data_IF_679300550785
#
_entry.id   IF_679300550785
#
_cell.length_a   1.000
_cell.length_b   1.000
_cell.length_c   1.000
_cell.angle_alpha   90.00
_cell.angle_beta   90.00
_cell.angle_gamma   90.00
#
_symmetry.space_group_name_H-M   'P 1'
#
loop_
_entity.id
_entity.type
_entity.pdbx_description
1 polymer ?
#
# COMPACT_ATOMS: atom_id res chain seq x y z
N UNK A 1 -1.80 39.56 -22.81
CA UNK A 1 -1.72 38.66 -21.04
C UNK A 1 -2.06 37.43 -21.88
N UNK A 2 -1.43 36.60 -21.50
CA UNK A 2 -2.07 34.95 -21.70
C UNK A 2 -2.36 34.09 -20.56
N UNK A 3 -2.45 35.37 -19.59
CA UNK A 3 -3.00 34.51 -18.34
C UNK A 3 -4.62 35.36 -18.08
N UNK A 4 -5.06 34.41 -17.61
CA UNK A 4 -7.10 34.57 -17.55
C UNK A 4 -7.10 35.61 -16.32
N UNK A 5 -8.44 36.78 -16.46
CA UNK A 5 -8.67 37.83 -16.20
C UNK A 5 -9.08 37.82 -14.30
N UNK A 6 -9.17 36.60 -14.30
CA UNK A 6 -9.05 35.67 -12.47
C UNK A 6 -8.91 34.59 -12.54
N UNK A 7 -7.63 34.33 -11.73
CA UNK A 7 -7.13 33.18 -11.29
C UNK A 7 -7.32 32.90 -10.06
N UNK A 8 -7.79 31.10 -9.60
CA UNK A 8 -8.90 31.34 -9.05
C UNK A 8 -7.78 29.35 -8.03
N UNK A 9 -6.84 29.65 -7.20
CA UNK A 9 -5.75 28.88 -6.79
C UNK A 9 -6.88 27.88 -5.70
N UNK A 10 -6.58 26.05 -5.64
CA UNK A 10 -7.45 25.29 -4.74
C UNK A 10 -6.27 24.46 -4.17
N UNK A 11 -6.07 24.59 -2.90
CA UNK A 11 -5.06 23.83 -2.23
C UNK A 11 -4.95 23.22 -1.11
N UNK A 12 -4.69 21.90 -0.89
CA UNK A 12 -4.86 21.43 0.78
C UNK A 12 -4.80 22.21 1.79
N UNK A 13 -5.30 22.35 2.85
CA UNK A 13 -4.12 23.33 3.67
C UNK A 13 -2.68 22.47 4.32
N UNK A 14 -2.53 21.01 4.35
CA UNK A 14 -1.34 20.60 4.03
C UNK A 14 0.06 21.33 2.78
N UNK A 15 -0.64 22.14 2.18
CA UNK A 15 0.62 22.75 1.01
C UNK A 15 0.65 24.42 1.15
N UNK A 16 0.58 24.64 2.95
CA UNK A 16 1.36 25.76 3.09
C UNK A 16 2.52 25.78 3.33
N UNK A 17 3.54 26.24 2.83
CA UNK A 17 5.21 26.18 3.15
C UNK A 17 5.60 27.77 3.82
N UNK A 18 6.26 27.93 4.99
CA UNK A 18 6.56 29.17 5.42
C UNK A 18 7.34 30.18 4.94
N UNK A 19 8.28 30.02 3.84
CA UNK A 19 9.02 30.68 3.05
C UNK A 19 9.56 30.20 1.79
N UNK A 20 9.88 30.87 0.69
CA UNK A 20 10.32 30.97 0.06
C UNK A 20 11.78 29.99 -0.10
N UNK A 21 12.67 29.96 0.93
CA UNK A 21 13.88 29.52 0.59
C UNK A 21 13.20 27.89 1.33
N UNK A 22 12.35 27.52 1.97
CA UNK A 22 11.93 25.93 2.18
C UNK A 22 11.15 25.93 1.01
N UNK A 23 10.82 26.41 0.02
CA UNK A 23 9.97 26.43 -1.30
C UNK A 23 10.89 25.34 -2.10
N UNK A 24 12.18 26.26 -2.24
CA UNK A 24 13.02 26.13 -3.07
C UNK A 24 13.97 24.54 -2.50
N UNK A 25 13.94 24.59 -1.77
CA UNK A 25 14.36 23.25 -1.12
C UNK A 25 13.74 21.96 -1.86
N UNK A 26 12.23 22.00 -1.23
CA UNK A 26 10.74 21.66 -1.38
C UNK A 26 10.90 21.17 -3.14
N UNK A 27 11.09 21.82 -3.94
CA UNK A 27 11.09 22.40 -5.28
C UNK A 27 12.22 21.15 -5.95
N UNK A 28 13.62 21.16 -5.71
CA UNK A 28 14.75 20.42 -5.72
C UNK A 28 14.45 19.35 -5.47
N UNK A 29 14.12 18.81 -3.94
CA UNK A 29 13.86 17.30 -3.68
C UNK A 29 12.65 16.46 -4.05
N UNK A 30 11.70 17.79 -4.70
CA UNK A 30 10.53 16.69 -5.99
C UNK A 30 10.69 16.78 -7.05
N UNK A 31 11.74 17.67 -7.67
CA UNK A 31 12.00 17.38 -9.40
C UNK A 31 13.06 16.02 -9.14
N UNK A 32 13.80 15.72 -8.06
CA UNK A 32 14.85 14.83 -8.29
C UNK A 32 14.03 13.57 -7.97
N UNK A 33 13.03 13.58 -6.83
CA UNK A 33 12.82 12.63 -6.12
C UNK A 33 11.18 11.87 -7.48
N UNK A 34 10.96 12.63 -8.09
CA UNK A 34 9.91 12.81 -9.60
C UNK A 34 10.69 11.79 -10.99
N UNK A 35 11.65 12.87 -11.48
CA UNK A 35 11.89 12.74 -12.84
C UNK A 35 13.18 12.56 -13.01
N UNK A 36 14.05 12.83 -11.87
CA UNK A 36 15.63 12.98 -11.82
C UNK A 36 15.41 14.00 -12.27
N UNK A 37 15.41 14.97 -12.36
CA UNK A 37 15.38 16.21 -12.76
C UNK A 37 16.23 17.03 -11.76
N UNK A 38 17.05 17.96 -11.73
CA UNK A 38 18.06 18.77 -10.97
C UNK A 38 16.14 19.93 -10.24
N UNK A 39 16.15 20.33 -11.02
CA UNK A 39 14.66 21.55 -10.65
C UNK A 39 13.30 21.34 -11.79
N UNK A 40 12.29 21.28 -10.76
CA UNK A 40 10.93 21.50 -11.96
C UNK A 40 11.65 22.41 -13.14
N UNK A 41 10.93 22.25 -14.48
CA UNK A 41 11.09 22.94 -15.63
C UNK A 41 10.20 23.84 -15.80
N UNK A 42 9.19 23.84 -15.15
CA UNK A 42 8.48 25.10 -15.23
C UNK A 42 7.40 24.96 -13.60
N UNK A 43 8.03 26.40 -12.74
CA UNK A 43 7.53 26.80 -11.63
C UNK A 43 7.25 28.44 -12.31
N UNK A 44 5.54 28.31 -11.78
CA UNK A 44 5.29 29.97 -11.85
C UNK A 44 5.15 29.97 -10.20
N UNK A 45 5.79 31.80 -9.97
CA UNK A 45 5.24 32.32 -8.69
C UNK A 45 4.41 33.36 -8.95
N UNK A 46 3.21 33.52 -8.02
CA UNK A 46 2.42 34.27 -8.14
C UNK A 46 2.50 35.05 -6.49
N UNK A 47 2.49 36.22 -6.76
CA UNK A 47 2.24 37.63 -5.53
C UNK A 47 0.59 38.32 -5.49
N UNK A 48 -0.11 37.80 -6.32
CA UNK A 48 -1.25 38.53 -5.94
C UNK A 48 -2.20 39.32 -7.35
N UNK A 49 -2.80 39.65 -7.45
CA UNK A 49 -3.09 40.24 -8.91
C UNK A 49 -2.40 41.26 -9.50
N UNK A 50 -2.37 41.90 -10.58
CA UNK A 50 -1.85 42.63 -11.64
C UNK A 50 -1.80 44.27 -10.95
N UNK A 51 -0.70 45.01 -10.78
CA UNK A 51 -0.88 45.98 -10.36
C UNK A 51 -0.19 46.55 -11.10
N UNK A 52 -0.76 48.26 -11.20
CA UNK A 52 -0.55 49.05 -12.24
C UNK A 52 0.58 49.46 -12.78
N UNK A 53 1.68 48.93 -12.22
CA UNK A 53 3.24 49.13 -12.85
C UNK A 53 3.51 47.50 -13.62
N UNK A 54 2.71 46.88 -13.30
CA UNK A 54 2.68 45.13 -13.96
C UNK A 54 2.15 45.17 -15.54
N UNK A 55 2.78 44.68 -16.56
CA UNK A 55 2.71 44.58 -18.08
C UNK A 55 1.48 43.28 -17.99
N UNK A 56 1.61 42.42 -17.50
CA UNK A 56 0.59 41.11 -17.54
C UNK A 56 -0.09 40.81 -15.99
N UNK A 57 -1.24 40.12 -16.17
CA UNK A 57 -1.68 39.42 -14.66
C UNK A 57 -2.90 39.47 -14.43
N UNK A 58 -3.64 38.80 -13.61
CA UNK A 58 -4.97 38.51 -12.94
C UNK A 58 -5.47 39.66 -12.65
N UNK A 59 -6.48 40.11 -12.91
CA UNK A 59 -7.69 41.43 -12.49
C UNK A 59 -7.62 40.95 -10.98
N UNK A 60 -7.98 39.81 -10.89
CA UNK A 60 -8.27 38.91 -9.20
C UNK A 60 -7.49 37.83 -9.13
N UNK A 61 -7.04 37.69 -7.83
CA UNK A 61 -6.20 36.46 -7.32
C UNK A 61 -7.15 35.92 -6.02
N UNK A 62 -7.27 34.57 -6.03
CA UNK A 62 -8.18 33.66 -4.97
C UNK A 62 -7.26 32.82 -4.35
N UNK A 63 -7.03 32.57 -3.81
CA UNK A 63 -6.70 30.96 -2.71
C UNK A 63 -7.58 30.51 -1.82
N UNK A 64 -8.07 29.57 -2.11
CA UNK A 64 -8.89 28.49 -1.88
C UNK A 64 -8.08 27.50 -1.03
N UNK A 65 -8.07 27.26 0.40
CA UNK A 65 -7.57 26.75 0.87
C UNK A 65 -8.54 25.45 1.57
N UNK A 66 -8.44 24.28 1.39
CA UNK A 66 -9.31 23.15 1.58
C UNK A 66 -8.58 22.35 2.62
N UNK A 67 -9.42 22.42 3.88
CA UNK A 67 -9.18 21.43 5.09
C UNK A 67 -9.62 20.12 4.21
N UNK A 68 -11.04 19.85 3.88
CA UNK A 68 -11.54 18.40 3.78
C UNK A 68 -11.26 17.28 4.59
N UNK A 69 -10.98 17.51 6.23
CA UNK A 69 -10.56 16.55 6.89
C UNK A 69 -9.39 16.29 7.31
N UNK A 70 -8.45 17.03 6.72
CA UNK A 70 -7.05 17.11 6.94
C UNK A 70 -6.64 17.82 8.58
N UNK A 71 -7.25 18.69 9.01
CA UNK A 71 -6.88 19.45 10.20
C UNK A 71 -7.25 18.23 11.36
N UNK A 72 -8.55 16.83 10.85
CA UNK A 72 -8.75 15.96 11.53
C UNK A 72 -7.12 14.42 11.69
N UNK A 73 -6.70 14.56 10.67
CA UNK A 73 -5.59 14.12 10.27
C UNK A 73 -3.86 14.52 10.92
N UNK A 74 -3.90 15.90 10.69
CA UNK A 74 -3.37 16.91 11.41
C UNK A 74 -3.15 16.27 12.94
N UNK A 75 -4.35 16.48 13.81
CA UNK A 75 -4.09 15.92 15.12
C UNK A 75 -4.29 14.37 15.62
N UNK A 76 -4.25 13.82 14.51
CA UNK A 76 -4.12 12.22 14.41
C UNK A 76 -3.06 11.34 14.50
N UNK A 77 -2.80 9.70 14.30
CA UNK A 77 -1.87 9.20 13.89
C UNK A 77 -1.85 8.84 12.64
N UNK A 78 -2.11 9.91 11.61
CA UNK A 78 -1.98 9.90 9.88
C UNK A 78 -1.57 11.26 9.93
N UNK A 79 -0.95 12.00 10.39
CA UNK A 79 -0.18 13.32 10.43
C UNK A 79 1.06 13.40 9.59
N UNK A 80 1.74 12.51 9.52
CA UNK A 80 3.04 12.21 8.49
C UNK A 80 2.44 11.97 7.05
N UNK A 81 1.14 11.25 6.53
CA UNK A 81 0.31 11.86 5.76
C UNK A 81 0.56 13.31 4.95
N UNK A 82 0.21 14.25 5.45
CA UNK A 82 0.17 15.47 5.44
C UNK A 82 1.80 16.53 4.61
N UNK A 83 2.26 15.39 5.17
CA UNK A 83 4.09 16.11 4.48
C UNK A 83 4.44 15.64 2.97
N UNK A 84 3.21 14.82 2.38
CA UNK A 84 3.42 14.13 1.08
C UNK A 84 3.79 15.80 0.07
N UNK A 85 4.51 15.23 -0.77
CA UNK A 85 5.06 16.82 -1.72
C UNK A 85 4.63 16.49 -2.90
N UNK A 86 3.75 15.29 -3.36
CA UNK A 86 2.92 14.91 -4.59
C UNK A 86 3.98 14.41 -5.54
N UNK A 87 5.52 14.09 -5.03
CA UNK A 87 6.67 13.55 -5.59
C UNK A 87 6.84 12.30 -6.71
N UNK A 88 5.88 11.77 -6.77
CA UNK A 88 5.50 10.23 -7.02
C UNK A 88 7.04 9.28 -7.03
N UNK A 89 7.58 9.37 -6.39
CA UNK A 89 8.59 8.24 -5.75
C UNK A 89 8.28 7.10 -5.58
N UNK A 90 7.07 7.02 -4.70
CA UNK A 90 6.46 6.01 -3.81
C UNK A 90 5.56 5.25 -5.22
N UNK A 91 4.89 5.88 -6.10
CA UNK A 91 4.48 5.28 -7.21
C UNK A 91 5.36 4.53 -7.94
N UNK A 92 6.82 4.75 -8.72
CA UNK A 92 7.64 3.91 -9.29
C UNK A 92 8.16 2.67 -8.38
N UNK A 93 8.09 2.98 -6.87
CA UNK A 93 8.23 1.90 -6.10
C UNK A 93 7.59 0.50 -6.02
N UNK A 94 6.21 1.21 -5.91
CA UNK A 94 5.02 -0.14 -5.94
C UNK A 94 5.09 -0.50 -6.58
N UNK A 95 4.76 -2.58 -6.29
CA UNK A 95 5.01 -3.38 -7.66
C UNK A 95 3.21 -3.78 -7.94
N UNK A 96 2.05 -2.82 -6.78
CA UNK A 96 1.25 -3.35 -7.44
C UNK A 96 0.68 -2.32 -8.38
N UNK A 97 0.72 -0.85 -8.40
CA UNK A 97 0.82 0.13 -8.89
C UNK A 97 1.46 -0.13 -10.58
N UNK A 98 2.71 -0.74 -10.47
CA UNK A 98 3.29 -0.83 -12.24
C UNK A 98 2.85 -2.05 -12.89
N UNK A 99 1.79 -3.38 -11.86
CA UNK A 99 1.20 -3.87 -12.63
C UNK A 99 -0.38 -3.21 -12.88
N UNK A 100 -0.98 -2.68 -12.41
CA UNK A 100 -2.33 -2.24 -12.41
C UNK A 100 -2.83 -1.13 -13.10
N UNK A 101 -2.06 -0.37 -12.85
CA UNK A 101 -1.75 1.26 -12.86
C UNK A 101 -2.54 2.09 -12.15
N UNK A 102 -3.08 3.91 -12.53
CA UNK A 102 -3.46 4.49 -11.44
C UNK A 102 -5.20 3.97 -11.47
N UNK A 103 -5.20 3.40 -12.79
CA UNK A 103 -7.17 3.82 -12.81
C UNK A 103 -8.11 3.04 -12.11
N UNK A 104 -7.00 1.58 -11.34
CA UNK A 104 -7.67 0.47 -10.94
C UNK A 104 -7.62 0.99 -9.61
N UNK A 105 -7.12 2.01 -8.73
CA UNK A 105 -6.78 2.60 -7.60
C UNK A 105 -8.62 3.10 -7.27
N UNK A 106 -9.40 3.61 -8.34
CA UNK A 106 -11.13 4.18 -7.91
C UNK A 106 -11.33 5.46 -7.51
N UNK A 107 -9.89 6.49 -7.62
CA UNK A 107 -10.27 7.63 -7.03
C UNK A 107 -8.67 8.55 -7.72
N UNK A 108 -8.98 9.49 -7.71
CA UNK A 108 -8.08 10.79 -8.25
C UNK A 108 -6.68 10.72 -7.70
N UNK A 109 -6.59 10.17 -6.31
CA UNK A 109 -5.05 9.97 -5.64
C UNK A 109 -4.50 8.53 -6.00
N UNK A 110 -3.66 8.16 -6.36
CA UNK A 110 -3.82 6.57 -7.17
C UNK A 110 -2.22 6.02 -5.90
N UNK A 111 -1.96 4.36 -6.06
CA UNK A 111 -0.82 4.27 -5.57
C UNK A 111 -0.59 4.48 -3.80
N UNK A 112 0.38 3.87 -3.35
CA UNK A 112 0.77 3.73 -1.80
C UNK A 112 -0.17 5.37 -1.19
N UNK A 113 0.35 6.71 -1.65
CA UNK A 113 -0.01 7.45 -1.36
C UNK A 113 -1.60 7.68 -1.29
N UNK A 114 -2.28 7.42 -2.68
CA UNK A 114 -3.21 7.37 -2.57
C UNK A 114 -4.35 6.35 -1.76
N UNK A 115 -3.74 5.25 -1.57
CA UNK A 115 -4.19 3.39 -0.32
C UNK A 115 -4.26 4.39 0.92
N UNK A 116 -3.59 5.33 1.31
CA UNK A 116 -3.24 5.47 2.54
C UNK A 116 -4.55 7.45 2.89
N UNK A 117 -4.43 8.15 1.62
CA UNK A 117 -5.16 9.48 2.05
C UNK A 117 -6.67 9.17 0.99
N UNK A 118 -6.99 8.38 0.54
CA UNK A 118 -8.51 7.56 -0.19
C UNK A 118 -9.25 7.39 1.20
N UNK A 119 -9.00 6.74 1.77
CA UNK A 119 -10.37 6.07 3.16
C UNK A 119 -9.98 7.46 4.15
N UNK A 120 -9.07 8.36 4.32
CA UNK A 120 -8.86 9.14 5.06
C UNK A 120 -10.44 10.70 4.87
N UNK A 121 -10.20 10.73 3.56
CA UNK A 121 -10.83 11.39 2.64
C UNK A 121 -12.46 11.07 2.99
N UNK A 122 -12.52 9.62 1.74
CA UNK A 122 -14.21 9.13 1.55
C UNK A 122 -14.70 8.34 2.65
N UNK A 123 -13.60 8.04 3.68
CA UNK A 123 -13.94 7.00 4.83
C UNK A 123 -14.02 5.55 4.19
N UNK A 124 -13.59 4.93 5.06
CA UNK A 124 -12.91 3.09 4.86
C UNK A 124 -14.08 2.35 4.45
N UNK A 125 -15.00 2.47 4.17
CA UNK A 125 -16.82 1.32 3.81
C UNK A 125 -16.24 1.29 2.01
N UNK A 126 -15.91 2.63 1.50
CA UNK A 126 -15.86 3.03 -0.20
C UNK A 126 -14.26 2.37 -0.55
N UNK A 127 -13.39 2.03 0.67
CA UNK A 127 -12.10 2.09 0.39
C UNK A 127 -11.42 0.76 0.63
N UNK A 128 -11.83 -0.34 0.91
CA UNK A 128 -11.69 -1.61 2.13
C UNK A 128 -10.71 -2.35 1.26
N UNK A 129 -10.36 -1.99 0.07
CA UNK A 129 -9.53 -2.94 -1.13
C UNK A 129 -8.58 -2.29 -1.17
N UNK A 130 -7.86 -0.77 -0.88
CA UNK A 130 -6.83 0.43 -1.60
C UNK A 130 -5.94 -0.32 -0.09
N UNK A 131 -5.55 -0.23 1.05
CA UNK A 131 -4.98 -1.01 1.57
C UNK A 131 -4.58 -2.44 1.66
N UNK A 132 -5.68 -2.78 1.43
CA UNK A 132 -5.48 -4.21 1.46
C UNK A 132 -4.79 -5.24 -0.08
N UNK A 133 -4.69 -4.31 -0.89
CA UNK A 133 -4.06 -4.73 -1.62
C UNK A 133 -2.78 -4.17 -1.77
N UNK A 134 -1.93 -3.44 -1.11
CA UNK A 134 -0.86 -3.20 -0.98
C UNK A 134 -0.29 -5.05 -0.19
N UNK A 135 1.25 -4.98 -1.10
CA UNK A 135 1.88 -6.26 -0.65
C UNK A 135 2.37 -6.00 0.62
N UNK A 136 2.62 -4.79 1.37
CA UNK A 136 3.79 -4.33 2.41
C UNK A 136 4.89 -4.42 2.37
N UNK A 137 5.82 -4.24 0.59
CA UNK A 137 7.24 -4.25 0.69
C UNK A 137 7.91 -3.30 1.56
N UNK A 138 7.29 -2.31 1.69
CA UNK A 138 8.05 -1.64 2.77
C UNK A 138 9.00 -0.45 1.31
N UNK A 139 8.85 -0.54 0.59
CA UNK A 139 9.82 0.28 -0.48
C UNK A 139 9.49 1.66 -0.40
N UNK A 140 8.21 1.95 -0.44
CA UNK A 140 7.03 3.18 -0.89
C UNK A 140 8.00 4.12 0.51
N UNK A 141 7.81 3.33 1.70
CA UNK A 141 8.94 3.99 3.18
C UNK A 141 10.24 4.82 2.68
N UNK A 142 11.16 3.66 2.66
CA UNK A 142 12.44 3.68 2.01
C UNK A 142 12.91 4.99 1.28
N UNK A 143 11.93 5.21 0.05
CA UNK A 143 12.40 6.04 -0.68
C UNK A 143 11.84 7.97 -0.55
N UNK A 144 10.88 7.82 -0.05
CA UNK A 144 9.97 8.63 0.51
C UNK A 144 11.23 10.20 0.39
N UNK A 145 11.30 10.73 -0.24
CA UNK A 145 12.40 12.06 0.34
C UNK A 145 11.50 13.21 1.70
N UNK A 146 10.55 12.57 1.99
CA UNK A 146 9.57 13.28 3.35
C UNK A 146 9.14 12.60 4.57
N UNK A 147 9.88 11.71 4.66
CA UNK A 147 9.85 10.66 5.32
C UNK A 147 8.65 10.09 5.35
N UNK A 148 7.85 9.59 4.97
CA UNK A 148 6.26 9.15 4.98
C UNK A 148 6.47 7.67 5.40
N UNK A 149 6.11 7.39 6.42
CA UNK A 149 6.16 5.70 6.73
C UNK A 149 4.89 4.62 6.33
N UNK A 150 4.63 5.11 4.88
CA UNK A 150 3.44 4.80 4.39
C UNK A 150 2.89 3.06 4.25
N UNK A 151 3.87 2.40 4.34
CA UNK A 151 3.48 0.56 4.75
C UNK A 151 3.10 0.58 6.24
N UNK A 152 3.42 1.56 6.89
CA UNK A 152 3.01 1.58 8.27
C UNK A 152 1.18 2.15 8.36
N UNK A 153 1.03 3.19 7.45
CA UNK A 153 0.10 3.82 7.69
C UNK A 153 -0.88 2.67 7.20
N UNK A 154 -0.18 1.94 6.03
CA UNK A 154 -1.39 1.21 5.10
C UNK A 154 -1.69 -0.26 6.05
N UNK A 155 -0.76 -0.49 6.73
CA UNK A 155 -0.62 -1.73 8.28
C UNK A 155 -1.77 -1.05 8.88
N UNK A 156 -1.95 0.05 9.50
CA UNK A 156 -2.64 0.55 10.08
C UNK A 156 -3.83 0.76 9.76
N UNK A 157 -4.53 1.45 9.04
CA UNK A 157 -5.32 1.34 8.07
C UNK A 157 -6.03 -0.55 7.95
N UNK A 158 -5.35 -1.25 7.99
CA UNK A 158 -5.60 -2.91 7.90
C UNK A 158 -6.41 -2.79 8.99
N UNK A 159 -5.17 -2.39 10.42
CA UNK A 159 -6.50 -2.83 11.68
C UNK A 159 -7.34 -2.33 12.24
N UNK A 160 -7.37 -0.99 11.95
CA UNK A 160 -8.82 -0.26 11.46
C UNK A 160 -9.87 -1.19 11.11
N UNK A 161 -9.57 -1.43 9.78
CA UNK A 161 -11.02 -1.86 9.38
C UNK A 161 -10.97 -3.24 9.53
N UNK A 162 -10.35 -3.98 10.39
CA UNK A 162 -10.46 -4.86 11.33
C UNK A 162 -11.23 -4.37 12.54
N UNK A 163 -10.83 -3.68 13.23
CA UNK A 163 -11.33 -3.17 14.48
C UNK A 163 -13.38 -3.23 14.18
N UNK A 164 -13.10 -2.28 12.83
CA UNK A 164 -14.33 -1.67 12.54
C UNK A 164 -15.43 -2.61 11.86
N UNK A 165 -14.78 -3.83 11.77
CA UNK A 165 -15.56 -5.36 11.17
C UNK A 165 -16.01 -5.01 9.78
N UNK A 166 -14.78 -4.41 9.24
CA UNK A 166 -15.10 -4.44 7.62
C UNK A 166 -15.11 -5.34 6.67
N UNK A 167 -13.68 -6.34 7.33
CA UNK A 167 -13.45 -7.81 6.99
C UNK A 167 -14.67 -8.38 6.61
N UNK A 168 -14.66 -9.71 5.69
CA UNK A 168 -15.82 -10.71 5.64
C UNK A 168 -15.67 -11.58 7.05
N UNK A 169 -16.76 -11.80 7.47
CA UNK A 169 -16.92 -12.76 8.47
C UNK A 169 -16.41 -14.51 8.02
N UNK A 170 -16.64 -14.47 7.71
CA UNK A 170 -16.04 -16.04 7.30
C UNK A 170 -14.64 -16.03 7.00
N UNK A 171 -13.80 -15.22 6.61
CA UNK A 171 -12.42 -14.96 6.53
C UNK A 171 -11.77 -14.76 8.14
N UNK A 172 -12.51 -13.99 8.77
CA UNK A 172 -12.12 -13.77 10.06
C UNK A 172 -12.42 -15.05 11.02
N UNK A 173 -13.42 -15.72 10.96
CA UNK A 173 -13.54 -17.11 11.07
C UNK A 173 -12.14 -17.99 10.58
N UNK A 174 -12.20 -18.44 9.76
CA UNK A 174 -11.03 -18.75 9.31
C UNK A 174 -10.22 -18.78 9.64
N UNK A 175 -9.57 -17.39 9.77
CA UNK A 175 -8.22 -17.11 10.23
C UNK A 175 -8.55 -17.42 11.80
N UNK A 176 -9.48 -17.33 12.95
CA UNK A 176 -9.42 -16.85 14.04
C UNK A 176 -9.17 -19.13 14.39
N UNK A 177 -10.21 -19.57 13.51
CA UNK A 177 -9.75 -21.43 13.31
C UNK A 177 -8.71 -21.72 12.99
N UNK A 178 -7.95 -21.44 11.88
CA UNK A 178 -6.30 -21.55 11.82
C UNK A 178 -4.94 -21.29 13.16
N UNK A 179 -5.56 -20.11 13.47
CA UNK A 179 -4.65 -19.70 15.08
C UNK A 179 -5.03 -20.63 15.91
N UNK A 180 -6.13 -21.10 16.24
CA UNK A 180 -6.33 -21.70 17.10
C UNK A 180 -5.46 -22.75 17.24
N UNK A 181 -5.35 -23.58 15.74
CA UNK A 181 -4.78 -24.90 15.62
C UNK A 181 -3.32 -24.87 15.57
N UNK A 182 -3.22 -23.52 14.92
CA UNK A 182 -1.65 -23.28 14.35
C UNK A 182 -0.95 -23.03 16.16
N UNK A 183 -1.15 -22.47 16.78
CA UNK A 183 -0.94 -22.36 18.51
C UNK A 183 -0.37 -23.40 19.27
N UNK A 184 -0.98 -24.51 18.75
CA UNK A 184 -1.44 -25.47 19.31
C UNK A 184 -0.24 -26.69 18.51
N UNK A 185 0.42 -27.17 18.78
CA UNK A 185 1.83 -27.32 18.23
C UNK A 185 1.70 -29.22 18.10
N UNK A 186 0.76 -30.46 19.18
CA UNK A 186 0.44 -31.40 18.97
C UNK A 186 -1.17 -31.16 17.99
N UNK A 187 -1.99 -30.47 17.81
CA UNK A 187 -2.92 -30.72 16.67
C UNK A 187 -2.72 -29.96 15.91
N UNK A 188 -1.86 -29.12 15.33
CA UNK A 188 -0.89 -28.73 13.95
C UNK A 188 -0.57 -29.77 13.34
N UNK A 189 0.51 -30.66 14.01
CA UNK A 189 1.44 -31.65 13.43
C UNK A 189 0.37 -32.84 13.49
N UNK A 190 -0.26 -33.32 13.84
CA UNK A 190 -1.56 -34.85 13.85
C UNK A 190 -2.50 -33.96 12.62
N UNK A 191 -3.04 -33.06 12.86
CA UNK A 191 -3.43 -31.81 11.57
C UNK A 191 -2.70 -31.69 9.92
N UNK A 192 -1.67 -31.67 10.18
CA UNK A 192 -0.65 -31.75 9.04
C UNK A 192 -0.22 -33.20 8.93
N UNK A 193 -0.04 -34.14 9.61
CA UNK A 193 0.51 -35.07 9.17
C UNK A 193 -0.61 -36.22 8.61
N UNK A 194 -2.29 -36.36 8.66
CA UNK A 194 -3.20 -36.86 7.91
C UNK A 194 -2.90 -36.53 6.25
N UNK A 195 -2.79 -35.48 5.80
CA UNK A 195 -2.79 -35.21 3.89
C UNK A 195 -1.32 -35.82 3.72
N UNK A 196 -0.73 -35.27 4.55
CA UNK A 196 0.99 -35.83 4.09
C UNK A 196 0.93 -37.88 4.19
N UNK A 197 0.31 -38.20 5.36
CA UNK A 197 0.37 -39.50 5.11
C UNK A 197 -0.74 -40.16 4.08
N UNK A 198 -1.69 -39.40 3.63
CA UNK A 198 -2.47 -39.73 2.34
C UNK A 198 -2.04 -39.65 1.28
N UNK A 199 -1.39 -38.59 0.93
CA UNK A 199 -0.90 -38.30 -0.30
C UNK A 199 0.22 -39.59 -0.59
N UNK A 200 1.28 -39.68 0.57
CA UNK A 200 2.36 -41.01 0.52
C UNK A 200 1.81 -42.60 0.26
N UNK A 201 0.61 -42.48 1.24
CA UNK A 201 -0.04 -44.04 0.81
C UNK A 201 -0.51 -44.16 -0.55
N UNK A 202 -1.10 -43.58 -1.24
CA UNK A 202 -1.87 -43.00 -2.63
C UNK A 202 -0.53 -42.84 -3.68
N UNK A 203 0.62 -41.97 -3.45
CA UNK A 203 1.63 -42.48 -4.14
C UNK A 203 2.89 -42.82 -4.05
N UNK A 204 2.46 -43.82 -3.00
CA UNK A 204 3.78 -44.85 -2.64
C UNK A 204 4.18 -45.87 -3.74
N UNK A 205 3.46 -46.55 -4.29
CA UNK A 205 3.64 -47.47 -5.39
C UNK A 205 4.10 -46.57 -6.50
N UNK A 206 3.93 -45.73 -7.02
CA UNK A 206 4.60 -45.01 -8.56
C UNK A 206 5.36 -43.75 -8.18
N UNK A 207 5.93 -43.53 -7.03
CA UNK A 207 6.29 -42.43 -6.70
C UNK A 207 6.40 -40.68 -7.17
N UNK A 208 5.15 -41.07 -8.16
CA UNK A 208 4.40 -39.57 -8.05
C UNK A 208 2.64 -39.40 -7.65
N UNK A 209 2.23 -38.26 -7.81
CA UNK A 209 0.83 -38.18 -7.78
C UNK A 209 0.33 -37.34 -9.30
N UNK A 210 -0.31 -38.08 -9.94
CA UNK A 210 -1.07 -37.71 -11.08
C UNK A 210 -2.56 -36.92 -10.30
N UNK A 211 -2.72 -37.14 -9.53
CA UNK A 211 -4.33 -36.20 -9.42
C UNK A 211 -4.10 -35.93 -7.70
N UNK A 212 -4.28 -34.43 -7.40
CA UNK A 212 -4.61 -33.87 -6.29
C UNK A 212 -5.94 -33.58 -5.89
N UNK A 213 -7.08 -34.03 -5.12
CA UNK A 213 -8.17 -33.13 -4.75
C UNK A 213 -8.37 -31.89 -5.22
N UNK A 214 -8.83 -31.18 -5.37
CA UNK A 214 -8.78 -29.59 -5.48
C UNK A 214 -7.52 -28.62 -5.89
N UNK A 215 -6.57 -29.56 -6.20
CA UNK A 215 -5.42 -28.83 -7.19
C UNK A 215 -5.43 -29.67 -8.79
N UNK A 216 -6.87 -29.31 -9.44
CA UNK A 216 -6.75 -30.23 -11.04
C UNK A 216 -5.97 -29.13 -11.70
N UNK A 217 -6.17 -28.27 -11.75
CA UNK A 217 -5.62 -27.01 -12.70
C UNK A 217 -3.67 -27.36 -12.64
N UNK A 218 -3.13 -27.34 -11.49
CA UNK A 218 -1.81 -27.87 -11.24
C UNK A 218 -1.57 -29.39 -11.73
N UNK A 219 -2.23 -30.28 -11.68
CA UNK A 219 -1.87 -31.51 -11.65
C UNK A 219 -2.15 -32.06 -12.70
N UNK A 220 -3.11 -31.70 -13.56
CA UNK A 220 -3.35 -31.71 -15.13
C UNK A 220 -1.96 -31.32 -15.91
N UNK A 221 -0.79 -30.51 -15.73
CA UNK A 221 -0.06 -30.00 -16.42
C UNK A 221 1.38 -30.59 -15.97
N UNK A 222 1.35 -31.33 -14.75
CA UNK A 222 2.91 -31.63 -13.76
C UNK A 222 2.39 -32.52 -12.53
N UNK A 223 3.01 -34.17 -12.99
CA UNK A 223 3.35 -34.88 -12.09
C UNK A 223 4.02 -34.45 -10.32
N UNK A 224 3.24 -34.74 -9.36
CA UNK A 224 3.38 -33.94 -7.98
C UNK A 224 4.78 -35.20 -7.37
N UNK A 225 6.14 -35.30 -6.90
CA UNK A 225 6.74 -36.39 -5.94
C UNK A 225 5.51 -36.81 -4.82
N UNK A 226 6.02 -37.59 -4.70
CA UNK A 226 5.18 -38.92 -3.38
C UNK A 226 5.98 -37.95 -2.25
N UNK A 227 5.25 -37.73 -0.91
CA UNK A 227 5.90 -36.79 -0.30
C UNK A 227 6.73 -38.02 0.50
N UNK A 228 7.48 -38.01 1.73
CA UNK A 228 8.25 -38.62 2.53
C UNK A 228 7.31 -39.88 3.61
N UNK A 229 6.13 -39.50 3.62
CA UNK A 229 5.06 -39.50 4.51
C UNK A 229 5.13 -39.00 5.98
N UNK A 230 6.60 -38.51 6.59
CA UNK A 230 6.51 -37.99 7.80
C UNK A 230 6.86 -36.35 7.65
N UNK A 231 6.17 -35.66 8.57
CA UNK A 231 6.23 -34.03 8.23
C UNK A 231 7.77 -34.14 8.92
N UNK A 232 8.50 -32.76 8.05
CA UNK A 232 9.65 -32.62 8.23
C UNK A 232 10.39 -32.41 10.10
N UNK A 233 9.19 -31.85 10.65
CA UNK A 233 9.80 -31.88 12.28
C UNK A 233 9.67 -33.31 12.84
N UNK A 234 8.91 -34.41 12.44
CA UNK A 234 8.52 -35.50 12.86
C UNK A 234 10.36 -36.00 12.58
N UNK A 235 10.59 -35.47 11.27
CA UNK A 235 11.81 -36.06 10.83
C UNK A 235 13.03 -35.80 11.39
N UNK A 236 13.28 -34.36 11.60
CA UNK A 236 13.73 -33.64 12.72
C UNK A 236 14.63 -34.33 13.91
N UNK A 237 13.22 -34.52 14.89
CA UNK A 237 13.07 -35.46 15.81
C UNK A 237 13.62 -36.71 16.25
N UNK A 238 13.27 -37.26 14.91
CA UNK A 238 14.17 -38.65 15.34
C UNK A 238 15.11 -39.40 14.78
N UNK A 239 15.78 -38.04 13.84
CA UNK A 239 17.13 -37.87 13.80
C UNK A 239 18.22 -37.25 15.20
N UNK A 240 17.62 -36.17 15.61
CA UNK A 240 18.07 -36.00 16.89
C UNK A 240 18.16 -36.80 18.57
N UNK A 241 17.41 -37.67 18.42
CA UNK A 241 17.36 -39.28 19.08
C UNK A 241 18.07 -40.46 19.20
N UNK A 242 18.90 -39.95 17.49
CA UNK A 242 20.00 -41.15 17.40
C UNK A 242 21.62 -40.67 17.29
N UNK A 243 21.62 -39.27 18.16
CA UNK A 243 22.67 -38.47 18.54
C UNK A 243 22.85 -39.31 19.75
#
# INVERSE_FOLDING_TARGET
SSLPRVHIVTAGIEKVIPSLDDLSVLLRVLARSATGQEMSAYTSLYSGPRQDTDSEGPEAYHVVLLDNGRSTMLGGGYRSMLRCIRCGACLNHCPVYSAIGGHAYGWVYSGPMGSVLTPLLNGFDDSVDLPNACTLNGRCKAVCPVRIPLSDLLLKHRLEQYRRRLTPLFGRFLVRAWAWVATRPRLYQGLMALPLWLMHWRGHRRGALEHIPFAGGWTDSRDFPTPAGRSFIRQWHSRKGKS
#
